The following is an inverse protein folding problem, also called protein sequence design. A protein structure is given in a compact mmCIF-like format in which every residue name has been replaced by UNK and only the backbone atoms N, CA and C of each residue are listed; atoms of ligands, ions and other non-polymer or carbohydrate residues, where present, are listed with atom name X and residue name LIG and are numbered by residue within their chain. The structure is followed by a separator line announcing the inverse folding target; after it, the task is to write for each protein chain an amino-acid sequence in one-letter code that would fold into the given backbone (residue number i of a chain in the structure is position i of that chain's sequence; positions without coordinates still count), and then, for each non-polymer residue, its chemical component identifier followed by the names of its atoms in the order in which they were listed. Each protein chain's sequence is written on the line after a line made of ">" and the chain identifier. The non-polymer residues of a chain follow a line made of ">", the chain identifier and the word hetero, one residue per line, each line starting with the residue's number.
data_IF_580704817576
#
_entry.id   IF_580704817576
#
_cell.length_a   1.000
_cell.length_b   1.000
_cell.length_c   1.000
_cell.angle_alpha   90.00
_cell.angle_beta   90.00
_cell.angle_gamma   90.00
#
_symmetry.space_group_name_H-M   'P 1'
#
loop_
_entity.id
_entity.type
_entity.pdbx_description
1 polymer ?
#
# COMPACT_ATOMS: atom_id res chain seq x y z
N UNK A 1 21.60 19.74 2.80
CA UNK A 1 19.91 19.68 2.94
C UNK A 1 19.58 17.99 3.00
N UNK A 2 18.51 17.72 3.68
CA UNK A 2 18.83 16.22 3.92
C UNK A 2 18.05 15.43 2.33
N UNK A 3 18.71 14.66 2.06
CA UNK A 3 18.09 14.24 1.14
C UNK A 3 16.87 13.36 0.47
N UNK A 4 15.73 13.91 0.02
CA UNK A 4 14.50 13.58 0.29
C UNK A 4 14.39 11.65 -0.07
N UNK A 5 14.03 10.53 0.84
CA UNK A 5 14.11 9.65 0.69
C UNK A 5 13.55 9.03 -0.61
N UNK A 6 14.37 8.82 -1.87
CA UNK A 6 13.46 8.18 -2.63
C UNK A 6 12.83 6.77 -2.90
N UNK A 7 11.20 7.31 -3.24
CA UNK A 7 10.48 6.32 -3.27
C UNK A 7 10.78 5.03 -4.11
N UNK A 8 10.39 3.84 -3.55
CA UNK A 8 11.39 2.67 -4.66
C UNK A 8 10.59 2.59 -5.52
N UNK A 9 11.55 2.39 -6.68
CA UNK A 9 11.47 1.73 -8.08
C UNK A 9 9.86 1.21 -8.01
N UNK A 10 10.10 0.10 -7.91
CA UNK A 10 9.29 -1.50 -7.55
C UNK A 10 9.07 -1.66 -6.38
N UNK A 11 8.18 -2.67 -6.47
CA UNK A 11 7.38 -2.87 -4.90
C UNK A 11 7.12 -4.46 -5.14
N UNK A 12 8.18 -5.32 -4.19
CA UNK A 12 7.96 -6.61 -4.51
C UNK A 12 6.72 -6.87 -3.54
N UNK A 13 5.60 -7.96 -4.91
CA UNK A 13 4.34 -8.54 -4.32
C UNK A 13 4.10 -9.93 -4.05
N UNK A 14 3.82 -10.95 -2.82
CA UNK A 14 4.00 -12.15 -3.04
C UNK A 14 2.08 -12.93 -4.13
N UNK A 15 2.60 -13.18 -5.02
CA UNK A 15 1.48 -13.75 -5.73
C UNK A 15 1.13 -15.76 -5.52
N UNK A 16 -0.16 -15.40 -4.43
CA UNK A 16 -0.39 -16.77 -3.62
C UNK A 16 -0.99 -17.80 -4.89
N UNK A 17 -0.32 -18.89 -4.39
CA UNK A 17 -0.54 -19.80 -5.71
C UNK A 17 -1.34 -20.99 -4.87
N UNK A 18 -1.67 -21.49 -3.67
CA UNK A 18 -2.44 -22.23 -2.87
C UNK A 18 -4.22 -21.79 -2.73
N UNK A 19 -3.80 -20.49 -1.76
CA UNK A 19 -5.02 -20.11 -1.68
C UNK A 19 -5.18 -18.65 -1.77
N UNK A 20 -6.29 -18.01 -2.29
CA UNK A 20 -6.31 -16.61 -2.33
C UNK A 20 -5.89 -16.39 -0.96
N UNK A 21 -5.69 -14.82 -0.76
CA UNK A 21 -5.41 -13.77 0.47
C UNK A 21 -6.56 -13.46 1.22
N UNK A 22 -6.90 -13.06 2.22
CA UNK A 22 -8.17 -12.80 2.73
C UNK A 22 -7.89 -11.36 2.63
N UNK A 23 -6.87 -10.75 2.45
CA UNK A 23 -6.86 -9.05 2.13
C UNK A 23 -5.56 -9.02 1.35
N UNK A 24 -5.43 -8.13 0.58
CA UNK A 24 -5.01 -7.42 -0.67
C UNK A 24 -3.78 -6.82 0.16
N UNK A 25 -3.70 -6.28 1.33
CA UNK A 25 -2.30 -5.88 2.18
C UNK A 25 -1.33 -6.84 2.26
N UNK A 26 -2.15 -8.57 2.45
CA UNK A 26 -0.92 -9.73 3.15
C UNK A 26 -0.24 -9.73 1.68
N UNK A 27 -0.73 -9.42 0.59
CA UNK A 27 0.05 -9.59 -0.70
C UNK A 27 1.60 -8.75 -0.57
N UNK A 28 1.68 -7.89 -0.14
CA UNK A 28 2.81 -6.86 0.63
C UNK A 28 3.21 -6.89 1.81
N UNK A 29 2.31 -7.18 2.94
CA UNK A 29 3.19 -7.45 4.50
C UNK A 29 2.80 -8.27 4.98
N UNK A 30 3.78 -8.95 5.93
CA UNK A 30 3.88 -9.63 6.66
C UNK A 30 3.91 -9.52 7.95
N UNK A 31 3.56 -10.12 9.73
CA UNK A 31 3.85 -10.22 10.56
C UNK A 31 3.71 -8.66 11.24
N UNK A 32 4.13 -8.05 11.73
CA UNK A 32 4.24 -6.83 12.37
C UNK A 32 3.93 -5.50 11.46
N UNK A 33 4.52 -5.60 10.08
CA UNK A 33 4.28 -4.96 9.22
C UNK A 33 2.87 -4.85 8.38
N UNK A 34 1.98 -6.06 8.21
CA UNK A 34 0.60 -6.29 8.36
C UNK A 34 -0.28 -5.62 9.10
N UNK A 35 -0.06 -5.95 10.54
CA UNK A 35 -0.84 -5.08 11.47
C UNK A 35 -1.03 -3.60 11.27
N UNK A 36 0.19 -3.42 11.31
CA UNK A 36 0.51 -1.61 10.47
C UNK A 36 0.10 -1.07 9.79
N UNK A 37 0.24 -1.74 8.60
CA UNK A 37 -0.94 -1.55 7.31
C UNK A 37 -2.85 -1.55 7.82
N UNK A 38 -2.67 -2.61 8.52
CA UNK A 38 -3.76 -2.44 8.84
C UNK A 38 -5.09 -1.36 9.06
N UNK A 39 -3.92 -1.00 10.61
CA UNK A 39 -4.19 -0.23 11.44
C UNK A 39 -4.39 1.38 10.59
N UNK A 40 -3.32 1.89 9.47
CA UNK A 40 -3.27 2.90 9.20
C UNK A 40 -4.22 2.92 7.65
N UNK A 41 -4.79 1.38 7.42
CA UNK A 41 -5.94 1.69 6.22
C UNK A 41 -7.48 1.89 6.91
N UNK A 42 -7.26 1.31 8.22
CA UNK A 42 -8.92 1.07 8.76
C UNK A 42 -8.69 2.51 9.65
N UNK A 43 -7.74 3.60 9.91
CA UNK A 43 -7.85 4.63 10.04
C UNK A 43 -8.35 5.72 9.46
N UNK A 44 -7.52 5.59 8.08
CA UNK A 44 -7.64 6.34 6.55
C UNK A 44 -9.08 6.30 6.49
N UNK A 45 -9.98 4.83 6.31
CA UNK A 45 -11.18 4.65 6.11
C UNK A 45 -12.09 5.68 6.98
N UNK A 46 -11.76 5.78 8.38
CA UNK A 46 -12.88 6.46 9.53
C UNK A 46 -12.50 7.84 8.98
N UNK A 47 -11.34 8.40 9.08
CA UNK A 47 -11.01 9.72 9.18
C UNK A 47 -10.81 10.62 8.04
N UNK A 48 -10.73 9.56 6.98
CA UNK A 48 -10.32 10.20 5.13
C UNK A 48 -8.35 10.89 5.35
N UNK A 49 -8.30 11.29 6.29
CA UNK A 49 -6.45 11.48 6.48
C UNK A 49 -5.87 11.31 7.16
N UNK A 50 -4.73 10.89 7.82
CA UNK A 50 -3.82 11.09 8.55
C UNK A 50 -2.35 12.42 8.09
N UNK A 51 -2.16 12.67 9.17
CA UNK A 51 -1.42 13.80 9.15
C UNK A 51 0.08 13.53 9.43
N UNK A 52 1.42 13.38 8.95
CA UNK A 52 2.71 13.15 9.19
C UNK A 52 3.33 12.33 10.35
N UNK A 53 2.73 13.95 11.51
CA UNK A 53 3.20 13.74 12.67
C UNK A 53 2.21 13.38 13.40
N UNK A 54 1.11 12.84 13.13
CA UNK A 54 0.26 12.49 14.10
C UNK A 54 0.10 11.16 14.13
N UNK A 55 1.06 10.52 13.73
CA UNK A 55 0.74 8.73 13.84
C UNK A 55 1.09 8.12 14.62
N UNK A 56 1.90 8.58 15.74
CA UNK A 56 1.87 8.34 17.09
C UNK A 56 0.81 8.16 18.02
N UNK A 57 0.15 9.17 18.11
CA UNK A 57 -0.83 9.71 18.77
C UNK A 57 -2.46 8.45 17.68
N UNK A 58 -2.62 8.87 16.25
CA UNK A 58 -3.50 8.06 16.04
C UNK A 58 -3.61 6.90 15.84
N UNK A 59 -2.37 6.22 15.65
CA UNK A 59 -2.11 4.72 15.77
C UNK A 59 -1.69 4.03 16.88
N UNK A 60 -1.33 4.53 17.60
CA UNK A 60 -0.59 4.33 19.20
C UNK A 60 0.78 4.08 18.69
N UNK A 61 1.60 3.96 17.54
CA UNK A 61 3.04 3.69 16.95
C UNK A 61 4.18 4.35 17.86
N UNK A 62 4.92 3.84 18.77
CA UNK A 62 6.12 4.06 19.05
C UNK A 62 7.26 3.48 19.30
N UNK A 63 8.35 3.79 19.92
CA UNK A 63 9.36 2.42 20.08
C UNK A 63 10.19 2.50 18.39
N UNK A 64 10.11 1.09 18.79
CA UNK A 64 10.99 0.10 17.44
C UNK A 64 9.73 -0.05 16.21
N UNK A 65 8.65 0.16 16.27
CA UNK A 65 7.70 0.02 15.59
C UNK A 65 7.40 1.24 14.62
N UNK A 66 8.24 2.48 15.01
CA UNK A 66 7.68 3.62 14.45
C UNK A 66 9.01 3.47 13.22
N UNK A 67 10.14 2.89 12.77
CA UNK A 67 10.75 2.39 11.90
C UNK A 67 9.67 1.72 11.28
N UNK A 68 9.16 0.37 11.35
CA UNK A 68 8.37 -0.29 10.58
C UNK A 68 7.12 0.60 9.97
N UNK A 69 6.70 1.31 10.57
CA UNK A 69 5.40 2.05 10.23
C UNK A 69 5.84 3.26 8.81
N UNK A 70 7.21 3.73 8.93
CA UNK A 70 7.90 4.54 7.60
C UNK A 70 8.19 3.76 6.49
N UNK A 71 8.66 2.42 7.16
CA UNK A 71 8.56 1.41 5.65
C UNK A 71 7.28 1.29 4.98
N UNK A 72 6.16 0.70 6.14
CA UNK A 72 4.80 0.60 5.26
C UNK A 72 4.18 1.46 4.76
N UNK A 73 4.56 2.97 4.94
CA UNK A 73 4.07 4.15 4.53
C UNK A 73 4.74 4.32 3.18
N UNK A 74 5.92 3.65 3.38
CA UNK A 74 6.50 3.93 2.09
C UNK A 74 6.10 2.88 0.68
N UNK A 75 6.36 2.19 1.53
CA UNK A 75 5.47 0.94 0.26
C UNK A 75 4.36 1.17 0.00
N UNK A 76 3.61 1.45 1.09
CA UNK A 76 2.14 1.79 0.18
C UNK A 76 1.99 3.31 -0.61
N UNK A 77 2.94 4.53 -0.95
CA UNK A 77 3.31 5.15 -1.46
C UNK A 77 3.67 4.77 -2.73
N UNK A 78 4.67 3.76 -2.91
CA UNK A 78 5.30 3.46 -3.95
C UNK A 78 4.35 2.44 -4.79
N UNK A 79 3.57 1.79 -3.81
CA UNK A 79 2.10 0.86 -4.15
C UNK A 79 1.28 1.41 -4.82
N UNK A 80 1.36 2.87 -4.53
CA UNK A 80 -0.35 3.41 -5.06
C UNK A 80 -1.45 3.10 -3.92
N UNK A 81 -1.37 2.88 -3.12
CA UNK A 81 -2.38 2.42 -2.12
C UNK A 81 -2.51 3.91 -1.35
N UNK A 82 -1.88 4.48 -1.35
CA UNK A 82 -1.93 5.63 -0.64
C UNK A 82 -1.29 6.82 -1.19
N UNK A 83 -1.91 8.38 -0.71
CA UNK A 83 -0.95 9.23 -1.78
C UNK A 83 -0.81 10.13 -0.38
N UNK A 84 0.18 11.23 -0.95
CA UNK A 84 0.34 11.87 0.27
C UNK A 84 -0.26 13.98 -0.86
N UNK A 85 -0.37 14.32 0.48
CA UNK A 85 -1.15 15.56 -0.51
C UNK A 85 -0.98 16.74 1.25
N UNK A 86 0.06 17.38 1.06
CA UNK A 86 -0.11 18.61 2.07
C UNK A 86 0.36 18.37 2.89
N UNK A 87 1.00 17.00 2.97
CA UNK A 87 1.41 16.58 4.52
C UNK A 87 0.55 15.68 5.35
N UNK A 88 -0.49 15.42 4.45
CA UNK A 88 -1.53 14.11 4.91
C UNK A 88 -1.52 12.88 3.85
N UNK A 89 -1.80 11.68 4.83
CA UNK A 89 -1.92 10.86 4.07
C UNK A 89 -3.09 10.36 3.85
N UNK A 90 -3.80 9.70 2.27
CA UNK A 90 -4.92 9.58 1.94
C UNK A 90 -5.32 7.80 0.94
N UNK A 91 -6.19 7.28 1.11
CA UNK A 91 -5.83 6.12 0.26
C UNK A 91 -6.47 6.91 -0.81
N UNK A 92 -5.61 5.81 -2.03
CA UNK A 92 -5.82 6.17 -3.49
C UNK A 92 -6.50 5.06 -4.01
N UNK A 93 -6.61 4.93 -5.47
CA UNK A 93 -7.04 3.85 -6.12
C UNK A 93 -6.25 3.30 -7.13
N UNK A 94 -4.98 3.97 -7.49
CA UNK A 94 -3.96 3.86 -8.04
C UNK A 94 -3.68 2.58 -7.85
N UNK A 95 -3.12 1.69 -6.80
CA UNK A 95 -2.97 0.31 -6.74
C UNK A 95 -4.27 -0.53 -7.25
N UNK A 96 -5.06 0.00 -7.65
CA UNK A 96 -6.82 -0.97 -8.24
C UNK A 96 -6.02 -1.02 -9.77
N UNK A 97 -6.19 -0.08 -9.95
CA UNK A 97 -5.73 0.90 -11.29
C UNK A 97 -4.87 -0.32 -12.15
N UNK A 98 -3.52 0.01 -11.22
CA UNK A 98 -2.18 -0.62 -11.78
C UNK A 98 -2.61 -2.36 -11.52
N UNK A 99 -3.09 -3.30 -10.88
CA UNK A 99 -3.77 -4.25 -10.81
C UNK A 99 -4.53 -4.70 -12.30
N UNK A 100 -5.27 -3.89 -12.15
CA UNK A 100 -6.14 -4.14 -13.77
C UNK A 100 -5.86 -3.93 -14.94
N UNK A 101 -4.72 -2.92 -14.95
CA UNK A 101 -4.12 -2.82 -15.84
C UNK A 101 -2.81 -4.56 -16.15
N UNK A 102 -2.55 -4.78 -15.19
CA UNK A 102 -1.50 -5.93 -15.23
C UNK A 102 -2.36 -7.10 -15.44
N UNK A 103 -3.74 -7.36 -15.04
CA UNK A 103 -4.54 -8.15 -15.34
C UNK A 103 -4.91 -8.17 -16.91
N UNK A 104 -5.15 -7.18 -17.41
CA UNK A 104 -5.30 -6.67 -18.86
C UNK A 104 -4.36 -6.89 -19.81
N UNK A 105 -2.90 -6.72 -19.58
CA UNK A 105 -1.92 -7.26 -20.40
C UNK A 105 -1.49 -8.56 -20.25
N UNK A 106 -1.72 -9.29 -19.25
CA UNK A 106 -2.03 -10.74 -19.09
C UNK A 106 -3.14 -11.34 -20.00
N UNK A 107 -4.18 -10.70 -20.00
CA UNK A 107 -5.73 -11.36 -20.69
C UNK A 107 -5.00 -11.48 -22.46
N UNK A 108 -4.60 -10.21 -22.66
CA UNK A 108 -3.96 -9.43 -24.18
C UNK A 108 -2.90 -10.78 -24.80
N UNK A 109 -1.84 -11.19 -23.24
CA UNK A 109 -0.77 -12.26 -23.75
C UNK A 109 -1.11 -13.70 -23.91
N UNK A 110 -2.31 -14.04 -23.36
CA UNK A 110 -2.91 -15.32 -23.58
C UNK A 110 -3.97 -15.44 -24.88
N UNK A 111 -4.18 -14.14 -25.88
CA UNK A 111 -5.18 -14.12 -26.60
C UNK A 111 -6.87 -13.94 -26.38
N UNK A 112 -7.08 -13.36 -25.17
CA UNK A 112 -8.65 -13.43 -24.57
C UNK A 112 -8.78 -12.10 -24.47
N UNK A 113 -8.87 -11.36 -25.84
CA UNK A 113 -9.09 -9.91 -25.45
C UNK A 113 -10.35 -9.37 -25.84
N UNK A 114 -11.29 -10.96 -26.12
CA UNK A 114 -12.89 -10.33 -25.36
C UNK A 114 -13.09 -10.18 -24.01
N UNK A 115 -11.68 -10.39 -23.16
CA UNK A 115 -12.02 -10.31 -21.78
C UNK A 115 -11.72 -9.01 -21.09
N UNK A 116 -10.95 -8.43 -21.99
CA UNK A 116 -10.51 -7.05 -21.60
C UNK A 116 -11.36 -5.45 -21.91
N UNK A 117 -12.76 -5.87 -22.04
CA UNK A 117 -13.80 -4.61 -21.78
C UNK A 117 -15.05 -5.33 -21.66
#
# INVERSE_FOLDING_TARGET
>A
MPRRRKIPGEVMMKIPTMAPPDTALELLFEGKTLEIARKVVEYLKKNKALWKDEYEEALGISGSDRILYFRVIRKMLAAGMIYEDRGTYRLSKKFAERMENLAKLWLFEIGKVEEIW
#
